data_IF_270563065511
#
_entry.id   IF_270563065511
#
_cell.length_a   1.000
_cell.length_b   1.000
_cell.length_c   1.000
_cell.angle_alpha   90.00
_cell.angle_beta   90.00
_cell.angle_gamma   90.00
#
_symmetry.space_group_name_H-M   'P 1'
#
loop_
_entity.id
_entity.type
_entity.pdbx_description
1 polymer ?
#
# COMPACT_ATOMS: atom_id res chain seq x y z
N UNK A 1 -4.98 5.13 -4.82
CA UNK A 1 -5.55 4.30 -3.84
C UNK A 1 -4.25 4.66 -2.74
N UNK A 2 -4.65 4.62 -1.62
CA UNK A 2 -3.62 4.74 -0.70
C UNK A 2 -3.71 3.69 0.76
N UNK A 3 -2.52 3.41 1.68
CA UNK A 3 -3.32 2.90 2.85
C UNK A 3 -2.67 4.07 3.82
N UNK A 4 -3.02 4.54 4.61
CA UNK A 4 -2.73 4.71 6.34
C UNK A 4 -2.53 4.09 6.94
N UNK A 5 -1.12 3.55 7.74
CA UNK A 5 -0.67 2.70 8.64
C UNK A 5 -0.68 3.61 9.86
N UNK A 6 -0.78 3.10 10.75
CA UNK A 6 -0.82 3.69 12.29
C UNK A 6 0.44 2.57 12.74
N UNK A 7 1.50 2.83 13.31
CA UNK A 7 2.21 2.37 14.28
C UNK A 7 1.91 2.26 15.29
N UNK A 8 2.49 1.35 16.35
CA UNK A 8 2.45 0.93 17.57
C UNK A 8 2.57 2.65 18.88
N UNK A 9 3.85 3.31 17.97
CA UNK A 9 4.32 4.77 18.52
C UNK A 9 3.31 5.64 17.62
N UNK A 10 2.46 5.61 17.53
CA UNK A 10 1.10 5.99 17.00
C UNK A 10 1.47 7.25 15.90
N UNK A 11 2.93 7.01 15.13
CA UNK A 11 3.57 6.98 13.72
C UNK A 11 2.48 6.57 12.84
N UNK A 12 2.03 7.91 11.67
CA UNK A 12 1.42 7.37 10.99
C UNK A 12 1.83 7.40 9.56
N UNK A 13 2.18 6.61 8.77
CA UNK A 13 2.66 5.94 7.55
C UNK A 13 1.85 6.48 6.45
N UNK A 14 1.97 6.65 4.76
CA UNK A 14 0.93 6.75 4.07
C UNK A 14 2.16 6.09 2.83
N UNK A 15 1.36 4.71 2.45
CA UNK A 15 1.71 3.96 1.88
C UNK A 15 0.66 3.85 0.34
N UNK A 16 1.39 5.13 -0.42
CA UNK A 16 0.79 5.67 -1.82
C UNK A 16 0.81 4.98 -3.14
N UNK A 17 -0.03 4.86 -3.99
CA UNK A 17 -0.41 4.06 -5.52
C UNK A 17 -0.92 1.90 -4.48
N UNK A 18 -0.28 1.88 -3.40
CA UNK A 18 -0.59 0.49 -3.13
C UNK A 18 -2.29 0.44 -3.16
N UNK A 19 -3.02 -0.94 -3.95
CA UNK A 19 -3.81 -1.85 -3.70
C UNK A 19 -4.28 -3.00 -2.61
N UNK A 20 -3.05 -3.04 -2.23
CA UNK A 20 -2.71 -4.85 -1.41
C UNK A 20 -2.30 -4.59 -0.38
N UNK A 21 -1.71 -5.82 0.63
CA UNK A 21 -0.80 -6.22 1.36
C UNK A 21 -1.15 -7.29 1.84
N UNK A 22 0.12 -8.07 2.21
CA UNK A 22 0.31 -9.46 2.50
C UNK A 22 1.74 -9.43 3.19
N UNK A 23 1.48 -10.76 4.25
CA UNK A 23 2.11 -11.06 5.23
C UNK A 23 3.24 -11.81 4.46
N UNK A 24 4.40 -11.47 4.69
CA UNK A 24 6.09 -12.07 4.35
C UNK A 24 6.62 -12.17 5.71
N UNK A 25 6.76 -13.02 6.45
CA UNK A 25 6.79 -13.75 7.59
C UNK A 25 6.71 -12.71 8.56
N UNK A 26 7.72 -11.92 9.60
CA UNK A 26 7.44 -10.78 10.13
C UNK A 26 7.15 -9.16 9.54
N UNK A 27 6.55 -9.27 8.32
CA UNK A 27 6.62 -8.09 7.96
C UNK A 27 5.18 -8.36 7.34
N UNK A 28 4.14 -6.95 6.78
CA UNK A 28 3.42 -6.67 6.26
C UNK A 28 3.84 -5.53 5.01
N UNK A 29 3.92 -6.37 3.89
CA UNK A 29 4.54 -5.94 2.82
C UNK A 29 3.50 -5.43 1.82
N UNK A 30 3.02 -3.79 1.26
CA UNK A 30 2.88 -3.84 0.34
C UNK A 30 2.70 -4.05 -0.87
N UNK A 31 1.95 -3.33 -1.55
CA UNK A 31 2.23 -3.85 -3.41
C UNK A 31 1.31 -2.86 -3.97
N UNK A 32 2.37 -2.48 -5.30
CA UNK A 32 1.66 -1.56 -6.24
C UNK A 32 0.47 -2.22 -6.71
N UNK A 33 -0.38 -1.19 -7.36
CA UNK A 33 -0.64 -1.11 -8.84
C UNK A 33 -0.25 -2.14 -9.70
N UNK A 34 -1.09 -3.49 -9.61
CA UNK A 34 -0.99 -4.61 -10.81
C UNK A 34 -0.72 -3.57 -11.83
N UNK A 35 -0.22 -4.37 -12.80
CA UNK A 35 0.29 -3.44 -14.34
C UNK A 35 -0.92 -3.99 -15.25
N UNK A 36 -1.58 -3.19 -16.24
CA UNK A 36 -2.58 -3.84 -17.25
C UNK A 36 -2.01 -5.28 -17.83
N UNK A 37 -2.70 -6.34 -18.00
CA UNK A 37 -2.80 -7.48 -18.64
C UNK A 37 -1.92 -7.73 -19.63
N UNK A 38 -2.26 -6.28 -20.81
CA UNK A 38 -2.23 -5.53 -22.06
C UNK A 38 -1.98 -4.60 -22.29
N UNK A 39 -1.26 -4.10 -23.03
CA UNK A 39 -0.70 -2.68 -23.33
C UNK A 39 -1.94 -2.03 -24.07
N UNK A 40 -3.01 -1.26 -23.38
CA UNK A 40 -4.29 -0.20 -23.61
C UNK A 40 -5.22 -1.56 -23.28
N UNK A 41 -5.30 -2.81 -22.17
CA UNK A 41 -6.08 -2.97 -22.00
C UNK A 41 -6.66 -2.58 -20.32
N UNK A 42 -8.26 -3.05 -19.69
CA UNK A 42 -8.53 -1.96 -18.70
C UNK A 42 -8.41 -3.41 -17.54
N UNK A 43 -8.36 -4.28 -18.14
CA UNK A 43 -8.15 -5.59 -17.19
C UNK A 43 -6.70 -5.38 -16.86
N UNK A 44 -6.76 -5.95 -15.26
CA UNK A 44 -5.46 -5.88 -14.45
C UNK A 44 -5.02 -7.25 -13.72
N UNK A 45 -3.61 -7.25 -12.82
CA UNK A 45 -3.83 -8.44 -12.36
C UNK A 45 -4.41 -7.99 -10.97
N UNK A 46 -5.45 -8.34 -10.12
CA UNK A 46 -6.17 -8.50 -9.29
C UNK A 46 -5.54 -9.29 -8.32
N UNK A 47 -4.90 -10.07 -8.98
CA UNK A 47 -4.15 -10.94 -7.44
C UNK A 47 -2.63 -10.56 -7.39
N UNK A 48 -2.06 -10.75 -6.03
CA UNK A 48 -0.17 -10.85 -6.09
C UNK A 48 0.22 -11.76 -6.93
N UNK A 49 1.44 -11.56 -7.61
CA UNK A 49 1.96 -12.65 -7.98
C UNK A 49 3.66 -12.15 -7.95
N UNK A 50 4.26 -12.89 -8.87
CA UNK A 50 5.43 -12.71 -8.91
C UNK A 50 5.91 -11.28 -9.87
N UNK A 51 5.02 -10.82 -10.31
CA UNK A 51 5.45 -9.35 -11.10
C UNK A 51 5.08 -8.37 -10.12
N UNK A 52 4.48 -9.05 -9.01
CA UNK A 52 4.12 -7.39 -8.26
C UNK A 52 5.17 -6.73 -7.64
N UNK A 53 4.87 -5.26 -7.41
CA UNK A 53 6.04 -4.43 -7.21
C UNK A 53 5.82 -4.00 -5.92
N UNK A 54 6.97 -4.13 -4.71
CA UNK A 54 6.87 -3.84 -3.41
C UNK A 54 6.56 -2.58 -3.13
N UNK A 55 6.30 -1.60 -2.14
CA UNK A 55 6.24 -0.25 -2.32
C UNK A 55 6.63 0.09 -0.75
N UNK A 56 5.82 -0.49 0.34
CA UNK A 56 6.42 -0.59 1.41
C UNK A 56 6.43 -1.55 2.66
N UNK A 57 7.39 -2.06 3.70
CA UNK A 57 7.04 -3.23 4.42
C UNK A 57 7.14 -2.73 5.71
N UNK A 58 6.27 -2.87 6.56
CA UNK A 58 6.72 -2.78 8.33
C UNK A 58 6.68 -3.60 9.06
N UNK A 59 7.38 -3.89 9.85
CA UNK A 59 7.20 -4.80 10.84
C UNK A 59 5.79 -5.25 11.69
N UNK A 60 5.26 -6.52 10.99
CA UNK A 60 3.82 -6.82 11.66
C UNK A 60 3.10 -6.64 13.04
N UNK A 61 4.12 -6.53 14.27
CA UNK A 61 4.29 -6.49 15.48
C UNK A 61 4.31 -5.00 15.59
N UNK A 62 4.83 -4.17 15.24
CA UNK A 62 5.06 -2.61 15.08
C UNK A 62 3.67 -1.98 14.00
N UNK A 63 2.80 -2.60 13.80
CA UNK A 63 1.34 -1.97 12.89
C UNK A 63 0.70 -2.44 13.38
N UNK A 64 -0.39 -1.19 14.34
CA UNK A 64 -1.40 -1.14 15.22
C UNK A 64 -2.89 -1.19 14.22
N UNK A 65 -2.50 -0.34 13.14
CA UNK A 65 -3.54 -0.36 12.25
C UNK A 65 -3.99 0.20 11.16
N UNK A 66 -4.45 -0.37 9.98
CA UNK A 66 -4.12 -0.57 8.62
C UNK A 66 -5.19 0.14 8.03
N UNK A 67 -5.63 1.35 7.04
CA UNK A 67 -6.92 1.58 6.69
C UNK A 67 -6.52 2.07 5.37
N UNK A 68 -7.49 1.56 4.61
CA UNK A 68 -7.29 1.91 3.48
C UNK A 68 -8.50 3.64 3.14
N UNK A 69 -7.31 4.85 1.90
CA UNK A 69 -8.06 5.92 2.54
C UNK A 69 -7.29 6.74 1.47
N UNK A 70 -7.75 7.94 0.76
CA UNK A 70 -7.41 9.02 -0.02
C UNK A 70 -6.52 9.85 0.80
N UNK A 71 -5.51 9.51 0.58
CA UNK A 71 -4.53 11.12 1.42
C UNK A 71 -4.84 12.27 0.71
N UNK A 72 -4.67 12.80 2.27
CA UNK A 72 -5.50 14.32 2.06
C UNK A 72 -4.73 15.46 1.44
N UNK A 73 -5.04 15.82 0.61
CA UNK A 73 -4.43 17.01 -0.66
C UNK A 73 -4.03 17.73 0.64
N UNK A 74 -2.40 18.11 0.88
CA UNK A 74 -2.17 18.52 1.59
C UNK A 74 -2.42 20.40 0.86
N UNK A 75 -3.34 21.35 1.36
CA UNK A 75 -3.87 22.67 1.01
C UNK A 75 -2.84 23.90 1.84
N UNK A 76 -1.32 24.33 1.26
CA UNK A 76 -0.72 24.91 1.29
C UNK A 76 -1.32 25.85 1.45
N UNK A 77 -1.59 26.68 2.66
CA UNK A 77 -2.15 27.89 3.31
C UNK A 77 -1.21 28.96 3.09
N UNK A 78 -0.78 30.03 2.11
CA UNK A 78 -0.17 31.03 2.17
C UNK A 78 0.09 31.94 2.78
#
# INVERSE_FOLDING_TARGET
MSFEVTLVDDTVEWVDGADSYQHEGPMTTFFARGAPLEPGGTARHTALDSWSVKLASFRTDRVLKIRRAERPRRVNVA
#
